data_IF_068853400832
#
_entry.id   IF_068853400832
#
_cell.length_a   1.000
_cell.length_b   1.000
_cell.length_c   1.000
_cell.angle_alpha   90.00
_cell.angle_beta   90.00
_cell.angle_gamma   90.00
#
_symmetry.space_group_name_H-M   'P 1'
#
loop_
_entity.id
_entity.type
_entity.pdbx_description
1 polymer ?
#
# COMPACT_ATOMS: atom_id res chain seq x y z
N UNK A 1 -11.36 15.22 -19.23
CA UNK A 1 -10.00 13.81 -19.09
C UNK A 1 -11.16 12.69 -18.94
N UNK A 2 -10.75 11.75 -19.29
CA UNK A 2 -11.46 10.19 -18.72
C UNK A 2 -10.45 9.32 -17.62
N UNK A 3 -10.82 9.27 -16.29
CA UNK A 3 -10.42 8.06 -15.69
C UNK A 3 -10.69 6.59 -15.94
N UNK A 4 -9.67 5.66 -15.72
CA UNK A 4 -10.36 4.48 -15.25
C UNK A 4 -9.42 3.89 -14.43
N UNK A 5 -10.69 2.93 -13.28
CA UNK A 5 -9.68 2.21 -12.15
C UNK A 5 -9.49 0.83 -12.49
N UNK A 6 -8.80 0.25 -12.28
CA UNK A 6 -9.08 -1.42 -11.77
C UNK A 6 -8.50 -1.89 -10.37
N UNK A 7 -9.13 -1.99 -10.18
CA UNK A 7 -9.49 -2.41 -8.30
C UNK A 7 -10.24 -1.58 -7.33
N UNK A 8 -11.34 -2.03 -7.24
CA UNK A 8 -12.58 -0.99 -6.70
C UNK A 8 -12.35 -1.89 -5.36
N UNK A 9 -11.27 -1.95 -4.13
CA UNK A 9 -11.23 -2.25 -2.63
C UNK A 9 -11.07 -0.95 -1.87
N UNK A 10 -10.43 -0.82 -0.99
CA UNK A 10 -10.55 0.48 0.01
C UNK A 10 -9.32 1.57 -1.26
N UNK A 11 -8.29 1.56 -1.80
CA UNK A 11 -7.86 1.98 -2.37
C UNK A 11 -8.36 2.74 -3.42
N UNK A 12 -8.74 1.70 -4.35
CA UNK A 12 -9.12 2.41 -5.27
C UNK A 12 -10.68 2.82 -5.44
N UNK A 13 -11.41 2.30 -4.64
CA UNK A 13 -12.84 3.09 -4.51
C UNK A 13 -12.37 4.49 -4.05
N UNK A 14 -11.67 4.74 -2.78
CA UNK A 14 -10.97 5.92 -2.02
C UNK A 14 -10.80 7.16 -3.19
N UNK A 15 -9.85 6.17 -3.85
CA UNK A 15 -9.39 7.48 -5.37
C UNK A 15 -10.45 7.36 -6.12
N UNK A 16 -11.73 6.86 -6.67
CA UNK A 16 -12.58 7.45 -7.07
C UNK A 16 -13.36 8.43 -6.45
N UNK A 17 -13.78 8.02 -5.49
CA UNK A 17 -14.47 9.60 -4.73
C UNK A 17 -13.44 11.08 -4.64
N UNK A 18 -11.91 10.95 -4.52
CA UNK A 18 -11.01 11.98 -4.63
C UNK A 18 -11.11 12.42 -5.47
N UNK A 19 -11.00 11.54 -7.14
CA UNK A 19 -10.90 12.59 -8.47
C UNK A 19 -12.13 12.72 -9.06
N UNK A 20 -13.26 12.31 -8.45
CA UNK A 20 -14.47 12.94 -8.50
C UNK A 20 -14.53 14.47 -7.52
N UNK A 21 -14.08 14.72 -6.33
CA UNK A 21 -13.66 16.03 -6.12
C UNK A 21 -12.92 16.68 -7.05
N UNK A 22 -12.15 16.13 -7.11
CA UNK A 22 -10.88 16.94 -7.75
C UNK A 22 -11.46 17.79 -8.85
N UNK A 23 -11.96 17.37 -9.62
CA UNK A 23 -12.58 18.11 -11.45
C UNK A 23 -11.53 18.11 -11.56
N UNK A 24 -10.87 16.69 -12.08
CA UNK A 24 -9.98 17.01 -13.14
C UNK A 24 -10.45 15.97 -14.65
N UNK A 25 -11.49 14.76 -14.02
CA UNK A 25 -12.31 13.97 -14.49
C UNK A 25 -13.49 14.32 -14.77
N UNK A 26 -13.89 14.35 -16.38
CA UNK A 26 -15.31 14.47 -16.57
C UNK A 26 -15.92 13.00 -16.21
N UNK A 27 -15.51 12.01 -16.48
CA UNK A 27 -16.00 10.31 -16.13
C UNK A 27 -14.72 9.48 -15.27
N UNK A 28 -15.07 8.69 -14.31
CA UNK A 28 -14.23 8.07 -13.41
C UNK A 28 -14.99 6.31 -14.04
N UNK A 29 -14.53 5.49 -15.16
CA UNK A 29 -14.73 4.40 -15.16
C UNK A 29 -14.22 3.04 -13.95
N UNK A 30 -14.40 2.10 -13.91
CA UNK A 30 -14.61 1.15 -12.91
C UNK A 30 -14.09 -0.36 -13.16
N UNK A 31 -13.51 -1.18 -13.08
CA UNK A 31 -13.38 -2.55 -13.19
C UNK A 31 -12.38 -3.18 -11.68
N UNK A 32 -13.36 -4.27 -11.27
CA UNK A 32 -12.71 -5.28 -10.71
C UNK A 32 -13.03 -6.48 -10.73
N UNK A 33 -12.22 -7.46 -10.57
CA UNK A 33 -12.77 -9.24 -11.07
C UNK A 33 -14.23 -9.98 -10.00
N UNK A 34 -14.02 -9.49 -9.07
CA UNK A 34 -14.86 -9.88 -8.20
C UNK A 34 -16.50 -8.49 -8.33
N UNK A 35 -17.79 -9.41 -9.10
CA UNK A 35 -18.38 -8.43 -9.52
C UNK A 35 -19.31 -7.98 -8.68
N UNK A 36 -19.37 -8.51 -7.00
CA UNK A 36 -20.16 -8.15 -5.93
C UNK A 36 -19.15 -6.18 -5.76
N UNK A 37 -17.66 -6.50 -5.72
CA UNK A 37 -17.05 -5.04 -5.68
C UNK A 37 -17.55 -3.81 -6.75
N UNK A 38 -17.70 -4.57 -8.18
CA UNK A 38 -18.09 -3.56 -9.39
C UNK A 38 -19.45 -3.04 -8.48
N UNK A 39 -20.60 -3.90 -7.91
CA UNK A 39 -21.90 -3.53 -7.60
C UNK A 39 -22.11 -2.59 -6.48
N UNK A 40 -21.15 -2.81 -5.61
CA UNK A 40 -20.99 -1.89 -4.47
C UNK A 40 -20.52 -0.64 -4.48
N UNK A 41 -19.41 -0.57 -5.92
CA UNK A 41 -18.73 0.83 -6.07
C UNK A 41 -19.64 1.44 -6.97
N UNK A 42 -20.47 1.22 -7.80
CA UNK A 42 -21.60 1.78 -8.50
C UNK A 42 -22.60 2.82 -7.20
N UNK A 43 -22.95 1.19 -6.34
CA UNK A 43 -24.16 1.67 -5.45
C UNK A 43 -23.79 2.99 -4.32
N UNK A 44 -22.20 2.84 -4.04
CA UNK A 44 -21.33 3.74 -2.83
C UNK A 44 -21.11 5.09 -4.05
N UNK A 45 -21.17 5.02 -4.89
CA UNK A 45 -20.55 6.36 -5.91
C UNK A 45 -19.57 6.31 -6.03
N UNK A 46 -18.92 5.52 -5.58
CA UNK A 46 -16.94 4.88 -5.55
C UNK A 46 -16.87 5.80 -7.27
N UNK A 47 -17.15 5.18 -8.31
CA UNK A 47 -17.23 5.32 -9.96
C UNK A 47 -18.52 5.40 -10.53
N UNK A 48 -18.14 6.25 -11.56
CA UNK A 48 -19.39 6.30 -12.63
C UNK A 48 -20.07 5.35 -12.96
N UNK A 49 -19.39 4.48 -13.70
CA UNK A 49 -19.73 2.92 -14.61
C UNK A 49 -18.71 1.87 -14.30
N UNK A 50 -19.26 0.71 -14.06
CA UNK A 50 -18.36 -0.32 -14.42
C UNK A 50 -18.36 -0.91 -16.13
N UNK A 51 -17.39 -0.85 -16.68
CA UNK A 51 -17.07 -1.29 -17.74
C UNK A 51 -15.76 -2.60 -17.63
N UNK A 52 -15.99 -3.26 -18.77
CA UNK A 52 -14.51 -4.10 -18.65
C UNK A 52 -13.16 -3.88 -18.71
N UNK A 53 -12.61 -4.65 -18.33
CA UNK A 53 -11.00 -4.21 -18.31
C UNK A 53 -10.18 -3.85 -19.55
N UNK A 54 -10.54 -4.32 -21.06
CA UNK A 54 -10.18 -3.89 -22.12
C UNK A 54 -11.03 -1.92 -22.37
N UNK A 55 -11.84 -1.95 -21.50
CA UNK A 55 -12.40 -0.72 -21.78
C UNK A 55 -11.77 0.30 -20.98
N UNK A 56 -11.85 0.04 -19.97
CA UNK A 56 -10.47 0.94 -19.11
C UNK A 56 -8.94 1.72 -19.92
N UNK A 57 -8.93 0.98 -20.62
CA UNK A 57 -7.87 0.94 -21.46
C UNK A 57 -7.74 2.26 -22.35
N UNK A 58 -9.04 2.67 -23.00
CA UNK A 58 -9.39 3.53 -23.19
C UNK A 58 -9.74 5.00 -23.25
N UNK A 59 -9.19 4.81 -21.39
CA UNK A 59 -9.40 6.74 -20.74
C UNK A 59 -8.01 7.10 -20.83
N UNK A 60 -7.80 8.39 -20.27
CA UNK A 60 -6.69 9.02 -20.90
C UNK A 60 -5.77 8.62 -19.36
N UNK A 61 -6.37 8.67 -18.33
CA UNK A 61 -5.43 7.99 -16.87
C UNK A 61 -5.74 6.51 -16.62
N UNK A 62 -4.90 6.12 -16.35
CA UNK A 62 -6.05 4.62 -15.84
C UNK A 62 -5.13 4.21 -14.63
N UNK A 63 -5.71 3.65 -13.22
CA UNK A 63 -5.03 3.64 -11.98
C UNK A 63 -5.18 2.16 -12.18
N UNK A 64 -4.00 1.10 -11.67
CA UNK A 64 -4.20 -0.07 -10.93
C UNK A 64 -3.86 -0.12 -9.35
N UNK A 65 -5.15 -0.52 -9.17
CA UNK A 65 -4.92 -0.65 -7.60
C UNK A 65 -5.55 -2.14 -7.18
N UNK A 66 -5.20 -2.99 -7.98
CA UNK A 66 -5.32 -4.30 -7.34
C UNK A 66 -3.96 -5.18 -6.78
N UNK A 67 -4.32 -6.25 -6.15
CA UNK A 67 -2.60 -6.88 -5.20
C UNK A 67 -1.80 -6.72 -6.47
N UNK A 68 -0.33 -6.81 -6.24
CA UNK A 68 0.92 -6.73 -6.76
C UNK A 68 0.41 -7.53 -8.25
N UNK A 69 0.43 -8.91 -7.98
CA UNK A 69 0.20 -10.21 -8.82
C UNK A 69 -0.82 -9.66 -9.84
N UNK A 70 -2.29 -9.56 -9.58
CA UNK A 70 -2.91 -8.74 -10.19
C UNK A 70 -2.00 -7.31 -11.34
N UNK A 71 -1.59 -6.47 -10.77
CA UNK A 71 -0.76 -5.31 -11.71
C UNK A 71 0.21 -6.10 -12.45
N UNK A 72 0.80 -7.04 -12.22
CA UNK A 72 1.82 -7.19 -12.90
C UNK A 72 1.14 -7.82 -14.10
N UNK A 73 0.48 -9.01 -13.51
CA UNK A 73 -1.07 -9.30 -14.60
C UNK A 73 -1.37 -8.66 -15.70
N UNK A 74 -1.93 -7.59 -15.20
CA UNK A 74 -2.56 -6.47 -15.92
C UNK A 74 -1.53 -6.06 -16.82
N UNK A 75 -0.16 -5.42 -16.42
CA UNK A 75 0.61 -4.40 -17.22
C UNK A 75 1.02 -5.41 -18.36
N UNK A 76 1.33 -6.73 -18.03
CA UNK A 76 1.96 -8.20 -19.28
C UNK A 76 1.00 -8.22 -20.28
N UNK A 77 -0.29 -7.74 -19.86
CA UNK A 77 -1.57 -7.93 -20.96
C UNK A 77 -1.32 -6.71 -21.63
N UNK A 78 -1.17 -5.49 -21.72
CA UNK A 78 -1.16 -4.72 -22.31
C UNK A 78 -0.32 -4.39 -23.55
N UNK A 79 -1.23 -4.35 -24.55
CA UNK A 79 -0.48 -4.18 -25.99
C UNK A 79 0.07 -3.24 -25.87
N UNK A 80 -0.91 -2.23 -26.14
CA UNK A 80 -0.60 -0.85 -26.93
C UNK A 80 -0.98 -0.06 -26.04
N UNK A 81 -0.57 1.38 -25.80
CA UNK A 81 -1.15 2.55 -25.09
C UNK A 81 -0.45 3.79 -26.63
N UNK A 82 -1.87 4.84 -26.09
CA UNK A 82 -1.40 5.83 -27.28
C UNK A 82 -0.40 7.04 -26.17
N UNK A 83 0.38 7.56 -27.15
CA UNK A 83 1.63 8.41 -26.75
C UNK A 83 1.33 9.13 -25.70
N UNK A 84 0.16 9.57 -25.09
CA UNK A 84 -0.86 10.31 -24.21
C UNK A 84 -1.00 9.89 -23.15
N UNK A 85 -1.43 8.65 -23.30
CA UNK A 85 -1.94 7.65 -22.21
C UNK A 85 -0.88 7.55 -20.95
N UNK A 86 -1.54 7.58 -19.46
CA UNK A 86 -0.44 7.55 -18.21
C UNK A 86 -1.35 6.44 -17.61
N UNK A 87 -0.31 5.27 -17.70
CA UNK A 87 -0.63 4.32 -15.84
C UNK A 87 -0.18 4.45 -14.93
N UNK A 88 -0.55 4.32 -14.16
CA UNK A 88 -0.42 4.78 -12.74
C UNK A 88 -0.69 3.07 -11.95
N UNK A 89 0.65 2.37 -11.61
CA UNK A 89 0.32 1.46 -10.24
C UNK A 89 -0.12 2.19 -9.16
N UNK A 90 -0.59 1.19 -8.06
CA UNK A 90 -0.41 1.72 -6.36
C UNK A 90 0.29 0.42 -5.35
N UNK A 91 1.05 -0.38 -6.04
CA UNK A 91 1.57 -1.54 -5.46
C UNK A 91 2.36 -0.69 -4.45
N UNK A 92 2.59 -2.02 -3.48
CA UNK A 92 2.73 -1.67 -2.13
C UNK A 92 4.44 -2.00 -2.31
N UNK A 93 5.09 -2.83 -3.14
CA UNK A 93 6.43 -3.16 -3.59
C UNK A 93 6.53 -2.81 -5.06
N UNK A 94 8.17 -2.14 -5.37
CA UNK A 94 7.73 -1.90 -6.87
C UNK A 94 8.56 -2.58 -7.84
N UNK A 95 9.93 -2.80 -7.38
CA UNK A 95 10.75 -3.77 -7.87
C UNK A 95 10.19 -4.36 -9.13
N UNK A 96 9.43 -5.82 -8.54
CA UNK A 96 9.07 -6.43 -9.63
C UNK A 96 7.92 -6.47 -10.86
N UNK A 97 7.07 -4.43 -9.58
CA UNK A 97 6.18 -4.26 -10.81
C UNK A 97 7.25 -3.72 -12.14
N UNK A 98 7.97 -2.67 -11.66
CA UNK A 98 9.08 -1.77 -12.65
C UNK A 98 9.50 -2.91 -13.82
N UNK A 99 9.96 -4.29 -13.10
CA UNK A 99 10.67 -4.81 -14.07
C UNK A 99 9.72 -6.22 -14.76
N UNK A 100 8.28 -5.63 -14.49
CA UNK A 100 7.41 -6.22 -15.10
C UNK A 100 6.91 -5.11 -16.41
N UNK A 101 7.34 -3.80 -16.57
CA UNK A 101 6.68 -3.27 -17.47
C UNK A 101 7.61 -3.53 -18.73
N UNK A 102 6.78 -4.10 -20.05
CA UNK A 102 7.44 -3.76 -21.40
C UNK A 102 8.17 -2.70 -21.85
N UNK A 103 9.60 -2.63 -22.27
CA UNK A 103 9.77 -1.43 -22.72
C UNK A 103 9.60 -0.23 -23.17
N UNK A 104 8.20 -0.62 -24.35
CA UNK A 104 7.79 -0.21 -25.49
C UNK A 104 6.78 0.51 -24.65
N UNK A 105 6.15 0.55 -23.68
CA UNK A 105 5.37 0.96 -22.06
C UNK A 105 5.45 1.73 -21.10
N UNK A 106 7.21 2.17 -21.12
CA UNK A 106 7.27 2.36 -19.98
C UNK A 106 7.76 4.30 -19.96
N UNK A 107 7.63 4.85 -21.06
CA UNK A 107 7.24 5.97 -20.58
C UNK A 107 5.70 6.41 -20.48
N UNK A 108 4.91 5.54 -20.87
CA UNK A 108 3.73 5.81 -20.45
C UNK A 108 3.29 5.77 -18.58
N UNK A 109 4.35 5.17 -18.30
CA UNK A 109 3.72 4.23 -16.92
C UNK A 109 4.54 5.15 -15.75
N UNK A 110 3.93 5.86 -14.59
CA UNK A 110 4.23 6.47 -13.65
C UNK A 110 4.01 5.54 -12.30
N UNK A 111 4.93 4.88 -11.91
CA UNK A 111 4.69 3.83 -10.49
C UNK A 111 5.09 4.70 -9.10
N UNK A 112 4.00 4.44 -8.46
CA UNK A 112 3.56 5.34 -7.25
C UNK A 112 3.20 4.13 -6.62
N UNK A 113 3.30 5.01 -4.81
CA UNK A 113 2.89 4.21 -3.71
C UNK A 113 2.51 5.14 -2.62
N UNK A 114 1.38 5.48 -2.80
CA UNK A 114 0.52 5.99 -1.70
C UNK A 114 0.89 5.60 -0.57
N UNK A 115 1.56 6.72 0.73
CA UNK A 115 1.80 5.54 1.93
C UNK A 115 0.37 6.12 2.54
N UNK A 116 -0.59 5.76 2.84
CA UNK A 116 -1.89 5.58 3.08
C UNK A 116 -3.02 3.74 2.82
N UNK A 117 -3.48 3.82 3.41
CA UNK A 117 -4.62 2.59 4.22
C UNK A 117 -4.82 2.22 5.55
N UNK A 118 -5.89 1.55 5.57
CA UNK A 118 -6.55 0.69 6.69
C UNK A 118 -6.32 -0.15 6.84
N UNK A 119 -6.71 -1.45 8.03
CA UNK A 119 -7.00 -2.35 8.18
C UNK A 119 -8.09 -3.15 7.65
N UNK A 120 -9.00 -2.19 7.24
CA UNK A 120 -10.33 -2.39 6.03
C UNK A 120 -9.86 -2.97 4.68
N UNK A 121 -11.31 -3.50 4.39
CA UNK A 121 -11.02 -4.34 3.09
C UNK A 121 -12.30 -4.10 2.45
N UNK A 122 -11.59 -3.95 0.63
CA UNK A 122 -13.21 -3.92 0.00
C UNK A 122 -13.78 -2.51 -0.26
N UNK A 123 -14.66 -2.31 -1.48
CA UNK A 123 -15.14 -1.18 -1.67
C UNK A 123 -16.29 -0.28 -0.39
N UNK A 124 -16.42 -0.63 0.58
CA UNK A 124 -17.25 -0.15 1.71
C UNK A 124 -16.00 0.12 2.60
N UNK A 125 -14.99 -0.28 2.39
CA UNK A 125 -13.74 0.57 3.19
C UNK A 125 -13.61 1.90 2.58
N UNK A 126 -14.00 2.66 1.29
CA UNK A 126 -13.85 3.47 0.66
C UNK A 126 -13.79 4.90 1.79
N UNK A 127 -12.82 5.68 1.63
CA UNK A 127 -12.81 6.63 2.26
C UNK A 127 -12.40 8.04 1.76
N UNK A 128 -13.35 9.38 1.65
CA UNK A 128 -13.46 10.09 0.87
C UNK A 128 -11.80 11.22 0.92
N UNK A 129 -11.32 11.05 2.14
CA UNK A 129 -10.08 12.00 2.69
C UNK A 129 -8.71 11.29 2.76
N UNK A 130 -9.01 9.98 2.44
CA UNK A 130 -7.97 8.60 2.23
C UNK A 130 -6.75 9.56 2.14
N UNK A 131 -6.50 10.34 1.12
CA UNK A 131 -5.61 10.40 0.48
C UNK A 131 -4.75 12.25 1.10
N UNK A 132 -5.89 12.76 1.56
CA UNK A 132 -5.58 14.34 1.93
C UNK A 132 -4.44 14.31 2.55
N UNK A 133 -3.83 14.77 2.96
CA UNK A 133 -2.35 15.26 3.66
C UNK A 133 -1.12 14.24 3.54
N UNK A 134 -1.36 12.93 3.22
CA UNK A 134 -0.72 11.92 3.08
C UNK A 134 0.77 12.19 2.04
N UNK A 135 1.71 11.08 2.24
CA UNK A 135 2.98 11.34 1.25
C UNK A 135 2.07 10.35 0.16
N UNK A 136 2.36 10.85 -1.14
CA UNK A 136 2.80 9.59 -2.43
C UNK A 136 4.33 9.78 -2.91
N UNK A 137 5.03 8.28 -2.84
CA UNK A 137 6.23 7.98 -3.37
C UNK A 137 6.29 7.59 -4.90
N UNK A 138 7.08 8.63 -5.75
CA UNK A 138 7.02 8.41 -7.39
C UNK A 138 8.06 7.78 -7.02
N UNK A 139 8.54 7.00 -8.08
CA UNK A 139 9.35 5.47 -7.99
C UNK A 139 9.96 5.25 -9.54
N UNK A 140 11.19 5.42 -9.34
CA UNK A 140 11.96 5.47 -10.55
C UNK A 140 11.14 6.33 -11.89
N UNK A 141 11.18 7.33 -11.71
CA UNK A 141 10.36 8.33 -12.88
C UNK A 141 11.01 8.47 -13.92
N UNK A 142 12.47 8.34 -13.69
CA UNK A 142 13.38 9.23 -15.08
C UNK A 142 13.18 7.70 -16.06
N UNK A 143 12.58 7.13 -16.35
CA UNK A 143 12.69 6.21 -17.42
C UNK A 143 10.87 6.18 -17.74
N UNK A 144 9.99 7.29 -17.31
CA UNK A 144 8.62 7.81 -17.37
C UNK A 144 8.60 9.03 -18.22
N UNK A 145 7.28 9.31 -19.41
CA UNK A 145 7.45 9.91 -20.31
C UNK A 145 7.33 11.71 -19.17
N UNK A 146 7.57 12.78 -19.45
CA UNK A 146 7.72 14.05 -18.95
C UNK A 146 6.55 14.80 -18.58
N UNK A 147 5.98 14.24 -19.78
CA UNK A 147 4.28 14.62 -19.93
C UNK A 147 3.34 14.19 -18.87
N UNK A 148 3.56 12.27 -18.83
CA UNK A 148 3.29 11.61 -17.52
C UNK A 148 3.54 11.94 -16.26
N UNK A 149 4.90 12.45 -15.99
CA UNK A 149 5.25 12.82 -14.78
C UNK A 149 4.67 14.15 -14.69
N UNK A 150 4.04 14.78 -14.75
CA UNK A 150 3.33 16.20 -15.34
C UNK A 150 2.39 16.17 -14.79
N UNK A 151 1.68 14.69 -15.06
CA UNK A 151 0.01 15.11 -15.50
C UNK A 151 -0.17 13.89 -13.93
N UNK A 152 0.61 13.13 -13.46
CA UNK A 152 0.74 12.77 -12.25
C UNK A 152 0.89 13.99 -11.14
N UNK A 153 1.94 14.35 -11.56
CA UNK A 153 1.83 15.06 -10.37
C UNK A 153 0.81 16.08 -10.13
N UNK A 154 0.50 16.28 -11.12
CA UNK A 154 -0.92 17.26 -11.19
C UNK A 154 -1.85 16.66 -10.88
N UNK A 155 -1.93 15.65 -10.72
CA UNK A 155 -3.54 14.66 -9.88
C UNK A 155 -3.33 15.04 -8.70
N UNK A 156 -1.81 14.36 -7.95
CA UNK A 156 -1.12 13.99 -7.19
C UNK A 156 -1.57 14.88 -6.14
N UNK A 157 -1.04 16.42 -6.52
CA UNK A 157 -0.89 17.57 -5.78
C UNK A 157 -3.02 17.65 -5.25
N UNK A 158 -3.32 17.98 -6.96
CA UNK A 158 -4.67 18.54 -6.25
C UNK A 158 -5.61 17.21 -5.66
N UNK A 159 -4.82 16.21 -5.02
CA UNK A 159 -5.53 15.10 -4.60
C UNK A 159 -5.23 15.65 -2.73
N UNK A 160 -4.21 16.69 -2.30
CA UNK A 160 -3.40 17.20 -1.56
C UNK A 160 -2.77 16.38 -0.89
N UNK A 161 -2.05 15.71 -1.76
CA UNK A 161 -0.28 14.28 -1.49
C UNK A 161 0.39 15.56 -1.29
N UNK A 162 1.48 14.86 -0.60
CA UNK A 162 2.75 15.30 -0.58
C UNK A 162 4.22 14.24 -1.35
N UNK A 163 4.30 14.77 -2.42
CA UNK A 163 5.23 13.85 -3.29
C UNK A 163 6.61 14.01 -2.63
N UNK A 164 7.27 12.54 -2.78
CA UNK A 164 8.69 12.29 -2.56
C UNK A 164 8.70 11.14 -3.71
N UNK A 165 10.09 11.22 -4.39
CA UNK A 165 10.89 10.45 -4.97
C UNK A 165 11.87 9.33 -4.46
N UNK A 166 12.21 8.21 -5.16
CA UNK A 166 12.49 7.32 -5.03
C UNK A 166 12.89 6.44 -5.63
N UNK A 167 13.95 5.52 -5.23
CA UNK A 167 14.20 4.66 -6.52
C UNK A 167 13.93 3.01 -5.67
N UNK A 168 13.09 2.13 -6.77
CA UNK A 168 13.13 0.81 -6.13
C UNK A 168 13.47 -0.01 -5.16
N UNK A 169 14.72 0.15 -5.35
CA UNK A 169 15.45 -0.82 -4.17
C UNK A 169 15.30 -0.07 -2.73
N UNK A 170 15.52 1.37 -2.83
CA UNK A 170 15.78 2.07 -1.43
C UNK A 170 14.10 1.73 -0.48
N UNK A 171 12.88 1.98 -2.20
CA UNK A 171 11.32 1.93 -1.55
C UNK A 171 11.17 0.43 -1.00
N UNK A 172 11.71 -0.46 -1.42
CA UNK A 172 10.89 -2.27 -1.71
C UNK A 172 11.64 -2.12 0.34
N UNK A 173 12.95 -1.81 0.40
CA UNK A 173 13.92 -1.55 1.75
C UNK A 173 12.80 -0.92 2.67
N UNK A 174 13.04 0.54 2.45
CA UNK A 174 12.02 1.27 3.51
C UNK A 174 11.27 0.16 3.42
N UNK A 175 9.94 0.11 3.30
CA UNK A 175 8.58 -0.42 2.84
C UNK A 175 8.78 -1.95 3.84
N UNK A 176 9.89 -2.32 3.54
CA UNK A 176 10.05 -3.34 4.59
C UNK A 176 10.22 -3.37 6.00
N UNK A 177 11.13 -2.59 6.12
CA UNK A 177 11.26 -1.99 7.57
C UNK A 177 10.27 -1.24 8.37
N UNK A 178 9.48 -0.34 7.64
CA UNK A 178 8.67 0.68 8.35
C UNK A 178 7.28 -0.12 8.54
N UNK A 179 7.17 -0.94 7.08
CA UNK A 179 5.59 -1.30 6.96
C UNK A 179 5.16 -2.83 7.18
N UNK A 180 5.91 -3.09 6.53
CA UNK A 180 5.37 -4.87 6.15
C UNK A 180 6.15 -5.69 7.51
N UNK A 181 7.22 -5.31 8.12
CA UNK A 181 7.50 -5.91 9.16
C UNK A 181 7.04 -5.82 10.25
N UNK A 182 6.56 -4.14 10.71
CA UNK A 182 5.52 -4.32 11.38
C UNK A 182 4.31 -5.28 11.75
N UNK A 183 3.44 -5.70 10.47
CA UNK A 183 2.67 -6.45 10.23
C UNK A 183 2.35 -7.68 10.52
N UNK A 184 4.33 -8.18 10.01
CA UNK A 184 4.57 -9.63 10.65
C UNK A 184 4.67 -10.05 11.78
N UNK A 185 5.24 -8.79 12.81
CA UNK A 185 5.25 -8.79 14.20
C UNK A 185 3.81 -8.72 14.73
N UNK A 186 3.08 -8.16 14.36
CA UNK A 186 1.69 -8.05 14.87
C UNK A 186 1.10 -9.12 14.83
N UNK A 187 1.10 -10.00 13.14
CA UNK A 187 0.59 -11.34 13.68
C UNK A 187 1.26 -12.37 14.48
N UNK A 188 2.35 -12.03 14.40
CA UNK A 188 3.27 -13.56 15.58
C UNK A 188 2.65 -12.64 16.94
N UNK A 189 2.87 -11.43 17.78
CA UNK A 189 1.87 -11.42 18.41
C UNK A 189 0.73 -11.85 19.14
N UNK A 190 -0.06 -11.86 18.06
CA UNK A 190 -1.44 -12.11 17.62
C UNK A 190 -1.66 -13.71 18.01
N UNK A 191 -1.12 -14.41 17.19
CA UNK A 191 -0.53 -15.78 17.47
C UNK A 191 0.11 -16.25 18.22
N UNK A 192 0.70 -15.69 19.09
CA UNK A 192 1.29 -15.69 20.54
C UNK A 192 0.04 -15.97 21.59
N UNK A 193 -0.44 -14.96 21.34
CA UNK A 193 -1.27 -14.33 22.69
C UNK A 193 -2.53 -15.83 22.49
N UNK A 194 -3.19 -16.04 21.26
CA UNK A 194 -4.15 -16.45 20.83
C UNK A 194 -3.92 -17.79 21.26
N UNK A 195 -2.35 -18.59 21.19
CA UNK A 195 -1.95 -20.00 21.76
C UNK A 195 -2.16 -20.33 23.20
N UNK A 196 -1.87 -18.77 24.23
CA UNK A 196 -1.70 -19.42 25.57
C UNK A 196 -2.75 -18.53 26.27
N UNK A 197 -3.47 -17.80 25.71
CA UNK A 197 -4.88 -17.54 26.26
C UNK A 197 -6.09 -17.70 25.65
N UNK A 198 -7.14 -17.79 26.65
CA UNK A 198 -8.39 -17.95 26.54
C UNK A 198 -9.21 -16.74 26.06
N UNK A 199 -9.45 -16.79 24.44
CA UNK A 199 -10.68 -15.62 24.04
C UNK A 199 -11.44 -14.55 25.01
N UNK A 200 -11.81 -15.15 26.28
CA UNK A 200 -12.81 -14.22 27.35
C UNK A 200 -11.81 -13.86 27.91
N UNK A 201 -10.54 -14.36 28.32
CA UNK A 201 -9.44 -13.44 29.32
C UNK A 201 -8.62 -12.49 28.66
N UNK A 202 -8.36 -12.87 27.32
CA UNK A 202 -7.98 -11.57 26.12
C UNK A 202 -9.11 -10.84 26.40
N UNK A 203 -10.07 -11.00 26.14
CA UNK A 203 -11.50 -10.11 26.27
C UNK A 203 -10.87 -8.91 27.30
N UNK A 204 -10.99 -9.46 28.83
CA UNK A 204 -11.17 -9.03 30.15
C UNK A 204 -10.20 -8.40 30.22
N UNK A 205 -8.41 -8.55 30.13
CA UNK A 205 -7.53 -7.83 30.39
C UNK A 205 -6.92 -7.31 29.36
N UNK A 206 -7.20 -6.98 28.11
CA UNK A 206 -6.24 -6.44 26.66
C UNK A 206 -6.36 -4.89 27.20
N UNK A 207 -5.84 -4.63 27.69
CA UNK A 207 -5.65 -2.98 27.47
C UNK A 207 -4.91 -2.00 26.13
N UNK A 208 -5.27 -0.76 26.15
CA UNK A 208 -4.72 -0.11 24.91
C UNK A 208 -3.34 -0.24 24.45
N UNK A 209 -2.16 -1.04 25.10
CA UNK A 209 -0.90 -1.17 24.24
C UNK A 209 -1.30 -2.93 23.48
N UNK A 210 -1.97 -3.62 23.76
CA UNK A 210 -2.15 -5.18 23.26
C UNK A 210 -2.67 -3.89 21.76
N UNK A 211 -4.19 -3.87 22.36
CA UNK A 211 -4.96 -3.76 20.83
C UNK A 211 -4.42 -3.03 20.29
N UNK A 212 -3.68 -1.88 20.36
CA UNK A 212 -2.35 -0.73 19.34
C UNK A 212 -1.55 -2.32 18.38
N UNK A 213 -0.98 -2.75 19.39
CA UNK A 213 0.05 -3.60 18.58
C UNK A 213 -0.57 -4.42 17.54
N UNK A 214 -1.34 -5.11 18.24
CA UNK A 214 -1.88 -5.94 17.76
C UNK A 214 -3.19 -5.92 15.95
N UNK A 215 -3.62 -4.34 16.74
CA UNK A 215 -4.66 -3.76 15.31
C UNK A 215 -4.21 -4.23 14.02
N UNK A 216 -2.79 -4.05 13.30
CA UNK A 216 -2.68 -4.48 11.78
C UNK A 216 -2.55 -5.86 11.74
N UNK A 217 -2.31 -6.92 12.66
CA UNK A 217 -2.97 -8.30 12.60
C UNK A 217 -4.54 -9.03 12.10
N UNK A 218 -5.21 -7.88 11.86
CA UNK A 218 -6.94 -7.67 11.53
C UNK A 218 -6.71 -7.23 9.82
N UNK A 219 -5.47 -7.53 9.57
CA UNK A 219 -5.83 -7.05 7.96
C UNK A 219 -5.55 -8.01 7.10
N UNK A 220 -5.91 -8.36 5.79
CA UNK A 220 -6.51 -9.04 4.98
C UNK A 220 -5.11 -10.18 4.66
N UNK A 221 -4.96 -11.38 5.25
CA UNK A 221 -3.98 -12.71 4.95
C UNK A 221 -3.47 -12.16 3.65
N UNK A 222 -4.73 -12.40 2.94
CA UNK A 222 -4.44 -12.80 1.66
C UNK A 222 -3.48 -11.49 0.77
N UNK A 223 -3.90 -10.36 1.12
CA UNK A 223 -3.03 -8.82 0.61
C UNK A 223 -1.76 -9.37 1.14
N UNK A 224 -1.81 -9.41 2.41
CA UNK A 224 -0.29 -9.57 2.64
C UNK A 224 0.69 -11.30 2.82
N UNK A 225 0.38 -12.47 2.03
CA UNK A 225 0.88 -13.37 0.97
C UNK A 225 1.15 -12.63 0.13
N UNK A 226 0.58 -11.97 -1.33
CA UNK A 226 1.23 -11.35 -2.03
C UNK A 226 2.45 -10.19 -1.95
N UNK A 227 2.08 -9.58 -0.53
CA UNK A 227 2.92 -8.46 -0.43
C UNK A 227 4.35 -8.94 -0.19
N UNK A 228 4.25 -9.98 0.83
CA UNK A 228 5.29 -11.03 1.12
C UNK A 228 6.63 -11.96 0.33
N UNK A 229 5.37 -12.12 -0.93
CA UNK A 229 5.87 -12.79 -2.03
C UNK A 229 6.69 -12.23 -2.74
N UNK A 230 6.26 -10.88 -2.77
CA UNK A 230 6.95 -9.47 -4.20
C UNK A 230 8.31 -8.82 -3.40
N UNK A 231 8.23 -8.91 -2.08
CA UNK A 231 8.93 -8.13 -1.37
C UNK A 231 10.10 -9.05 -0.06
N UNK A 232 9.61 -10.41 -0.80
CA UNK A 232 10.64 -11.36 0.73
C UNK A 232 11.90 -11.28 0.77
N UNK A 233 12.82 -11.00 0.17
CA UNK A 233 14.26 -10.60 0.50
C UNK A 233 14.53 -9.40 1.73
N UNK A 234 13.66 -8.06 1.49
CA UNK A 234 13.81 -6.90 2.10
C UNK A 234 13.01 -7.40 3.47
N UNK A 235 11.79 -8.18 3.07
CA UNK A 235 11.23 -8.64 4.53
C UNK A 235 12.05 -9.36 5.24
N UNK A 236 12.33 -10.62 5.11
CA UNK A 236 13.47 -11.15 5.64
C UNK A 236 14.70 -10.66 6.42
N UNK A 237 15.58 -9.27 6.23
CA UNK A 237 16.66 -9.13 6.43
C UNK A 237 15.94 -8.29 7.71
N UNK A 238 14.74 -7.59 7.28
CA UNK A 238 14.26 -6.45 8.27
C UNK A 238 14.12 -7.72 9.81
N UNK A 239 13.11 -8.37 9.57
CA UNK A 239 12.71 -9.49 10.51
C UNK A 239 14.19 -10.10 10.90
N UNK A 240 15.27 -10.33 9.95
CA UNK A 240 16.15 -10.85 11.05
C UNK A 240 17.21 -9.62 12.30
N UNK A 241 16.75 -8.54 11.18
CA UNK A 241 17.25 -7.31 11.99
C UNK A 241 16.36 -7.13 13.60
N UNK A 242 14.95 -7.33 13.67
CA UNK A 242 14.19 -6.94 14.42
C UNK A 242 14.72 -8.64 15.43
N UNK A 243 14.53 -9.39 15.06
CA UNK A 243 15.05 -10.66 15.77
C UNK A 243 16.42 -10.48 16.69
N UNK A 244 16.99 -9.99 16.59
CA UNK A 244 18.26 -9.30 16.82
C UNK A 244 18.10 -9.09 17.83
N UNK A 245 17.37 -7.64 18.00
CA UNK A 245 17.25 -6.84 18.84
C UNK A 245 16.13 -7.28 20.46
N UNK A 246 15.20 -8.61 19.82
CA UNK A 246 14.47 -9.02 20.63
C UNK A 246 15.43 -9.87 21.32
N UNK A 247 16.38 -10.84 20.61
CA UNK A 247 17.46 -11.45 21.48
C UNK A 247 18.30 -10.85 22.24
N UNK A 248 18.48 -9.61 22.02
CA UNK A 248 19.33 -8.81 23.46
C UNK A 248 18.45 -8.17 24.04
N UNK A 249 17.32 -8.02 24.14
CA UNK A 249 16.72 -7.62 25.12
C UNK A 249 16.02 -9.23 25.97
N UNK A 250 16.06 -10.12 25.67
CA UNK A 250 16.02 -11.07 25.80
C UNK A 250 17.49 -11.60 26.85
N UNK A 251 18.74 -11.06 26.46
CA UNK A 251 19.92 -11.67 27.14
C UNK A 251 19.86 -10.41 28.39
N UNK A 252 19.29 -9.32 28.06
CA UNK A 252 19.83 -8.53 29.60
C UNK A 252 18.52 -8.88 30.27
N UNK A 253 17.67 -9.21 30.17
CA UNK A 253 16.48 -9.79 30.90
C UNK A 253 16.92 -11.10 31.75
N UNK A 254 17.43 -12.12 31.07
CA UNK A 254 18.08 -13.26 32.02
C UNK A 254 19.20 -12.80 32.28
N UNK A 255 19.94 -11.85 32.28
CA UNK A 255 21.62 -11.53 33.25
C UNK A 255 20.76 -10.44 34.12
N UNK A 256 19.98 -10.37 34.33
CA UNK A 256 19.46 -9.47 35.01
C UNK A 256 19.90 -7.75 35.14
N UNK A 257 20.43 -7.55 33.87
CA UNK A 257 21.27 -6.14 33.92
C UNK A 257 20.10 -5.05 32.98
N UNK A 258 19.47 -4.90 34.23
CA UNK A 258 18.17 -3.87 33.93
C UNK A 258 18.96 -2.29 33.60
N UNK A 259 20.28 -2.21 34.11
CA UNK A 259 20.97 -0.70 33.58
C UNK A 259 21.35 -0.46 32.31
N UNK A 260 21.64 -1.26 31.75
CA UNK A 260 21.66 -1.31 30.14
C UNK A 260 20.40 -1.93 29.38
N UNK A 261 19.39 -2.58 30.13
CA UNK A 261 18.10 -2.83 29.57
C UNK A 261 17.53 -1.15 29.46
N UNK A 262 17.69 -0.38 30.50
CA UNK A 262 16.88 1.29 30.54
C UNK A 262 17.92 1.96 29.27
N UNK A 263 18.86 1.91 29.10
CA UNK A 263 19.91 2.08 28.03
C UNK A 263 19.14 2.14 26.66
N UNK A 264 18.72 0.68 26.62
CA UNK A 264 18.26 -0.06 25.13
C UNK A 264 16.65 0.70 25.43
N UNK A 265 15.77 0.75 26.16
CA UNK A 265 14.65 1.45 25.99
C UNK A 265 14.53 3.08 25.92
N UNK A 266 15.54 3.80 26.46
CA UNK A 266 15.71 4.95 25.85
C UNK A 266 16.18 5.58 24.34
N UNK A 267 17.29 3.90 23.88
CA UNK A 267 17.53 4.35 22.86
C UNK A 267 15.98 4.85 21.99
N UNK A 268 15.03 3.68 22.33
CA UNK A 268 14.33 3.94 21.38
C UNK A 268 13.15 4.74 21.39
N UNK A 269 13.62 5.92 22.48
CA UNK A 269 12.31 6.40 22.93
C UNK A 269 13.22 8.14 21.81
N UNK A 270 14.40 8.03 21.27
CA UNK A 270 14.50 8.77 20.29
C UNK A 270 13.79 9.38 18.92
N UNK A 271 12.66 7.83 18.76
CA UNK A 271 11.66 7.97 17.48
C UNK A 271 10.39 8.90 17.89
N UNK A 272 10.51 9.49 19.39
CA UNK A 272 9.65 10.46 19.26
C UNK A 272 10.13 11.96 18.64
N UNK A 273 11.35 12.31 18.65
CA UNK A 273 11.90 13.05 18.20
C UNK A 273 11.85 13.09 16.44
N UNK A 274 11.69 12.13 16.10
CA UNK A 274 11.68 11.80 14.56
C UNK A 274 9.73 12.05 14.06
N UNK A 275 8.86 10.92 14.96
CA UNK A 275 7.81 11.21 14.80
C UNK A 275 6.21 12.06 15.47
#
# INVERSE_FOLDING_TARGET
>A
MKAGIIGLGLMGGSLGLALKESGLFESILGDDINEMHRRQAIYLGLVDECVRENEIFNCDVVFISTPIGGIIKIIRNIKKLSKNQLIIDFGSSKKQILESIPNHLRANFVSLHPMCGTENFGPKAALKDLYKNQIVIFIDIEKSGEKQIELAKKIFIKLGMNIIKMDSNAHDAHAALISHMPHIISYALANSVLKEERAQDIVAIAGGGFKSMSRLSKSSGNMWVEIIKHNKYEILSSITSFKKELENAITLIENNDFMNLEKWMDNANKLREIL
#
